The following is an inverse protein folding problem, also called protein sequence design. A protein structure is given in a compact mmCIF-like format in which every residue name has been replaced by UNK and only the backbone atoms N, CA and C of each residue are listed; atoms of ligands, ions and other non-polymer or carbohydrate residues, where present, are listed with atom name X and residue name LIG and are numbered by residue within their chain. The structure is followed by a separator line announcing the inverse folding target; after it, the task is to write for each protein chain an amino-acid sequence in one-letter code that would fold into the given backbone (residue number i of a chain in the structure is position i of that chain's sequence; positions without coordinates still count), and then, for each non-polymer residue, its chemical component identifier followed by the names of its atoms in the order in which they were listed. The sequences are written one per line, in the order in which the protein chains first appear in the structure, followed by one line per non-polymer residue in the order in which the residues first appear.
data_IF_694826922694
#
_entry.id   IF_694826922694
#
_cell.length_a   1.000
_cell.length_b   1.000
_cell.length_c   1.000
_cell.angle_alpha   90.00
_cell.angle_beta   90.00
_cell.angle_gamma   90.00
#
_symmetry.space_group_name_H-M   'P 1'
#
loop_
_entity.id
_entity.type
_entity.pdbx_description
1 polymer ?
#
# COMPACT_ATOMS: atom_id res chain seq x y z
N UNK A 1 5.65 30.03 -56.59
CA UNK A 1 5.84 29.45 -55.41
C UNK A 1 5.86 29.87 -54.23
N UNK A 2 6.34 31.44 -54.19
CA UNK A 2 6.58 32.15 -53.06
C UNK A 2 5.08 31.91 -52.48
N UNK A 3 3.94 32.38 -53.12
CA UNK A 3 2.39 32.55 -52.31
C UNK A 3 1.94 31.30 -51.87
N UNK A 4 2.45 29.91 -52.06
CA UNK A 4 2.22 28.82 -51.29
C UNK A 4 2.68 28.75 -50.11
N UNK A 5 4.26 28.67 -50.19
CA UNK A 5 4.90 29.06 -48.99
C UNK A 5 4.23 29.87 -47.35
N UNK A 6 3.90 31.02 -48.26
CA UNK A 6 3.64 31.89 -47.02
C UNK A 6 2.05 31.56 -46.53
N UNK A 7 1.12 30.41 -47.30
CA UNK A 7 -0.30 30.34 -46.96
C UNK A 7 -0.04 28.71 -46.12
N UNK A 8 1.21 28.17 -46.15
CA UNK A 8 1.60 27.00 -45.05
C UNK A 8 2.41 27.25 -43.71
N UNK A 9 2.60 28.14 -43.91
CA UNK A 9 3.54 28.90 -42.31
C UNK A 9 2.50 29.82 -41.39
N UNK A 10 1.43 30.17 -42.55
CA UNK A 10 0.30 30.97 -41.46
C UNK A 10 -0.50 29.74 -41.17
N UNK A 11 -0.63 28.39 -41.63
CA UNK A 11 -1.77 27.24 -41.22
C UNK A 11 -0.41 26.77 -40.37
N UNK A 12 0.57 26.94 -40.27
CA UNK A 12 1.22 25.91 -39.43
C UNK A 12 1.13 26.65 -38.19
N UNK A 13 1.11 28.37 -38.04
CA UNK A 13 1.38 28.88 -36.86
C UNK A 13 0.34 29.11 -35.93
N UNK A 14 -0.83 28.64 -36.71
CA UNK A 14 -2.24 28.76 -36.31
C UNK A 14 -2.43 27.44 -35.65
N UNK A 15 -2.15 26.28 -35.97
CA UNK A 15 -2.24 25.39 -35.63
C UNK A 15 -1.46 24.45 -34.45
N UNK A 16 -0.22 25.18 -34.74
CA UNK A 16 0.79 25.36 -33.08
C UNK A 16 0.20 26.20 -31.84
N UNK A 17 -0.41 27.41 -32.73
CA UNK A 17 -0.69 28.27 -31.56
C UNK A 17 -2.33 27.70 -30.60
N UNK A 18 -2.79 27.27 -31.71
CA UNK A 18 -4.41 26.31 -31.08
C UNK A 18 -4.01 25.45 -30.17
N UNK A 19 -2.52 24.85 -30.70
CA UNK A 19 -2.21 23.36 -29.90
C UNK A 19 -1.68 24.13 -28.37
N UNK A 20 -1.35 25.24 -28.52
CA UNK A 20 -0.81 25.18 -26.90
C UNK A 20 -1.64 26.19 -26.49
N UNK A 21 -2.92 26.75 -26.73
CA UNK A 21 -3.87 26.90 -26.00
C UNK A 21 -4.71 25.88 -25.68
N UNK A 22 -4.68 24.69 -26.42
CA UNK A 22 -5.37 23.58 -25.93
C UNK A 22 -4.64 22.85 -24.98
N UNK A 23 -3.68 22.59 -25.59
CA UNK A 23 -2.23 22.25 -24.12
C UNK A 23 -1.95 22.96 -23.24
N UNK A 24 -2.42 23.50 -22.63
CA UNK A 24 -2.08 24.10 -21.55
C UNK A 24 -1.51 23.19 -20.61
N UNK A 25 0.12 22.60 -20.64
CA UNK A 25 0.35 21.55 -19.67
C UNK A 25 -0.41 21.71 -18.37
N UNK A 26 -1.13 20.62 -17.88
CA UNK A 26 -1.80 20.88 -16.54
C UNK A 26 -0.60 21.26 -15.71
N UNK A 27 -0.51 22.16 -15.36
CA UNK A 27 0.93 22.59 -14.55
C UNK A 27 0.57 22.02 -13.45
N UNK A 28 1.40 21.41 -13.05
CA UNK A 28 1.50 20.73 -11.98
C UNK A 28 1.12 22.06 -10.70
N UNK A 29 0.02 22.03 -10.46
CA UNK A 29 -0.46 23.03 -9.17
C UNK A 29 0.60 23.30 -8.02
N UNK A 30 1.26 24.40 -8.01
CA UNK A 30 1.99 24.14 -7.02
C UNK A 30 1.78 23.97 -5.76
N UNK A 31 2.61 22.72 -5.28
CA UNK A 31 2.11 22.81 -3.94
C UNK A 31 2.61 23.69 -2.81
N UNK A 32 1.58 23.96 -2.23
CA UNK A 32 2.30 25.52 -1.35
C UNK A 32 1.66 25.23 -0.23
N UNK A 33 2.90 24.87 1.01
CA UNK A 33 2.03 24.81 2.32
C UNK A 33 1.45 26.05 3.15
N UNK A 34 1.30 25.82 4.16
CA UNK A 34 1.03 27.34 5.07
C UNK A 34 1.87 26.79 6.80
N UNK A 35 2.01 27.81 6.90
CA UNK A 35 2.48 27.75 8.68
C UNK A 35 1.57 27.56 10.02
N UNK A 36 0.18 27.88 9.24
CA UNK A 36 -1.01 28.17 9.95
C UNK A 36 -2.02 27.81 8.86
N UNK A 37 -3.29 27.48 9.75
CA UNK A 37 -4.43 26.95 9.53
C UNK A 37 -5.49 27.50 10.46
N UNK A 38 -6.51 27.95 10.51
CA UNK A 38 -7.80 28.21 11.27
C UNK A 38 -7.12 27.96 13.34
N UNK A 39 -7.13 26.33 13.81
CA UNK A 39 -7.00 26.23 14.91
C UNK A 39 -5.37 25.14 15.07
N UNK A 40 -4.62 25.10 13.92
CA UNK A 40 -3.31 24.65 13.26
C UNK A 40 -2.17 24.84 12.89
N UNK A 41 -0.99 24.85 13.67
CA UNK A 41 0.10 25.20 13.00
C UNK A 41 1.49 24.57 12.86
N UNK A 42 2.47 24.85 11.87
CA UNK A 42 3.22 23.97 11.95
C UNK A 42 4.17 24.07 13.11
N UNK A 43 4.64 22.67 14.06
CA UNK A 43 5.16 22.76 15.05
C UNK A 43 4.30 22.11 16.26
N UNK A 44 2.77 22.52 16.13
CA UNK A 44 2.08 22.43 17.51
C UNK A 44 1.40 20.55 17.17
N UNK A 45 0.84 20.32 18.02
CA UNK A 45 0.41 18.77 18.16
C UNK A 45 -0.75 18.67 16.77
N UNK A 46 -0.76 17.80 16.64
CA UNK A 46 -1.86 17.78 15.29
C UNK A 46 -3.40 16.53 16.15
N UNK A 47 -4.39 17.31 15.59
CA UNK A 47 -5.55 16.68 15.91
C UNK A 47 -6.09 15.34 15.96
N UNK A 48 -5.44 14.17 14.85
CA UNK A 48 -5.21 13.05 15.03
C UNK A 48 -3.56 12.61 14.44
N UNK A 49 -3.61 11.73 15.35
CA UNK A 49 -2.12 10.89 15.20
C UNK A 49 -1.98 9.51 16.34
N UNK A 50 -1.01 9.30 16.54
CA UNK A 50 -1.00 8.17 17.52
C UNK A 50 -1.66 8.02 19.00
N UNK A 51 -3.09 7.08 19.30
CA UNK A 51 -3.53 7.04 20.18
C UNK A 51 -5.03 7.19 20.11
N UNK A 52 -5.22 8.45 19.12
CA UNK A 52 -6.47 9.06 18.86
C UNK A 52 -7.37 8.25 18.28
N UNK A 53 -8.42 7.80 18.37
CA UNK A 53 -9.28 7.15 18.00
C UNK A 53 -9.34 7.22 16.46
N UNK A 54 -9.69 5.85 15.81
CA UNK A 54 -9.85 5.71 14.55
C UNK A 54 -10.94 4.39 14.07
N UNK A 55 -11.04 4.24 12.76
CA UNK A 55 -12.47 3.13 12.55
C UNK A 55 -12.35 1.76 12.52
N UNK A 56 -12.87 0.94 12.52
CA UNK A 56 -12.85 -0.28 12.63
C UNK A 56 -11.89 -1.03 11.47
N UNK A 57 -10.81 -1.58 11.28
CA UNK A 57 -10.66 -2.10 12.98
C UNK A 57 -9.96 -1.92 13.81
N UNK A 58 -9.15 -0.52 13.77
CA UNK A 58 -8.17 -0.38 14.39
C UNK A 58 -9.26 0.96 15.63
N UNK A 59 -9.59 0.44 16.84
CA UNK A 59 -9.92 1.49 17.35
C UNK A 59 -9.52 2.11 17.92
N UNK A 60 -8.25 2.51 17.91
CA UNK A 60 -6.88 3.18 18.07
C UNK A 60 -5.77 3.46 16.59
N UNK A 61 -5.36 5.07 16.05
CA UNK A 61 -4.77 4.79 15.50
C UNK A 61 -3.19 4.71 16.21
N UNK A 62 -2.44 3.40 15.66
CA UNK A 62 -1.28 2.69 15.88
C UNK A 62 0.40 3.78 15.93
N UNK A 63 1.49 3.48 16.64
CA UNK A 63 2.56 3.96 16.25
C UNK A 63 2.93 3.79 15.15
N UNK A 64 3.57 5.28 14.21
CA UNK A 64 3.85 4.89 12.77
C UNK A 64 5.14 6.20 12.80
N UNK A 65 5.75 6.38 11.62
CA UNK A 65 7.18 6.90 11.76
C UNK A 65 6.28 8.74 11.38
N UNK A 66 5.08 8.64 10.31
CA UNK A 66 4.76 9.76 10.62
C UNK A 66 3.00 9.26 10.06
N UNK A 67 2.10 10.55 10.22
CA UNK A 67 0.98 10.50 9.84
C UNK A 67 0.59 11.79 8.73
N UNK A 68 -0.65 11.10 8.06
CA UNK A 68 -1.02 12.22 7.07
C UNK A 68 -2.57 11.99 7.09
N UNK A 69 -3.49 13.24 7.87
CA UNK A 69 -4.48 13.53 7.78
C UNK A 69 -4.90 14.20 6.29
N UNK A 70 -5.85 13.76 5.84
CA UNK A 70 -6.52 13.96 4.68
C UNK A 70 -8.37 14.45 5.01
N UNK A 71 -8.22 15.51 4.60
CA UNK A 71 -9.75 15.96 4.96
C UNK A 71 -10.54 16.37 3.98
N UNK A 72 -11.56 15.71 3.60
CA UNK A 72 -12.31 16.13 2.27
C UNK A 72 -13.57 15.95 2.60
N UNK A 73 -14.43 16.20 1.14
CA UNK A 73 -15.61 16.61 1.33
C UNK A 73 -15.99 15.26 0.55
N UNK A 74 -16.67 14.13 1.43
CA UNK A 74 -16.72 12.68 1.48
C UNK A 74 -16.61 11.34 1.10
N UNK A 75 -15.42 11.42 1.49
CA UNK A 75 -14.32 10.04 1.48
C UNK A 75 -14.08 10.05 3.18
N UNK A 76 -13.99 8.80 3.72
CA UNK A 76 -13.86 8.17 4.53
C UNK A 76 -13.22 6.86 4.77
N UNK A 77 -11.79 6.56 5.24
CA UNK A 77 -10.94 5.70 4.70
C UNK A 77 -9.51 5.83 5.16
N UNK A 78 -8.99 4.63 5.77
CA UNK A 78 -7.55 4.76 6.20
C UNK A 78 -6.31 3.68 5.61
N UNK A 79 -5.54 4.00 5.24
CA UNK A 79 -4.62 3.51 4.89
C UNK A 79 -4.93 2.59 3.19
N UNK A 80 -5.02 1.24 2.94
CA UNK A 80 -4.93 0.80 1.58
C UNK A 80 -6.64 0.92 1.31
N UNK A 81 -7.13 1.20 2.23
CA UNK A 81 -8.80 1.92 1.71
C UNK A 81 -8.87 3.02 0.94
N UNK A 82 -7.76 3.79 1.43
CA UNK A 82 -7.65 5.49 1.17
C UNK A 82 -7.11 4.85 -0.43
N UNK A 83 -6.98 3.83 -1.07
CA UNK A 83 -6.72 3.78 -2.39
C UNK A 83 -4.69 3.23 -2.46
N UNK A 84 -4.39 3.31 -3.55
CA UNK A 84 -3.07 2.83 -3.67
C UNK A 84 -1.69 3.66 -3.09
N UNK A 85 -2.30 4.96 -2.49
CA UNK A 85 -1.43 6.15 -2.08
C UNK A 85 -1.69 5.68 -0.46
N UNK A 86 -2.57 4.81 0.42
CA UNK A 86 -2.27 4.68 1.52
C UNK A 86 -1.57 3.16 1.50
N UNK A 87 -1.47 2.53 0.66
CA UNK A 87 -0.42 1.11 0.51
C UNK A 87 0.43 1.64 0.53
N UNK A 88 1.20 2.43 0.06
CA UNK A 88 2.51 3.24 -0.27
C UNK A 88 2.87 4.19 1.07
N UNK A 89 2.01 4.52 1.84
CA UNK A 89 2.35 5.34 2.82
C UNK A 89 2.43 4.63 4.13
N UNK A 90 1.35 3.18 4.01
CA UNK A 90 2.01 1.93 4.97
C UNK A 90 2.86 1.24 4.82
N UNK A 91 3.48 1.25 3.69
CA UNK A 91 4.72 0.74 3.12
C UNK A 91 6.08 1.45 3.41
N UNK A 92 5.67 2.81 3.97
CA UNK A 92 7.15 3.49 4.36
C UNK A 92 7.14 3.42 5.74
N UNK A 93 6.01 3.17 6.11
CA UNK A 93 5.59 3.16 8.17
C UNK A 93 5.23 4.96 8.08
N UNK A 94 4.13 5.10 7.40
CA UNK A 94 3.15 6.03 7.95
C UNK A 94 1.70 5.40 7.98
N UNK A 95 1.06 6.60 8.87
CA UNK A 95 -0.21 6.14 8.41
C UNK A 95 -1.52 7.17 7.78
N UNK A 96 -2.00 6.52 6.89
CA UNK A 96 -3.16 7.51 5.88
C UNK A 96 -4.33 7.40 6.61
N UNK A 97 -5.19 8.42 6.95
CA UNK A 97 -6.33 8.95 7.33
C UNK A 97 -7.26 9.97 6.75
N UNK A 98 -8.29 9.43 5.77
CA UNK A 98 -8.87 10.44 5.50
C UNK A 98 -10.28 10.26 5.64
N UNK A 99 -10.61 11.92 6.42
CA UNK A 99 -11.82 12.09 7.77
C UNK A 99 -13.03 12.61 6.21
N UNK A 100 -14.12 12.57 6.57
CA UNK A 100 -14.94 12.95 5.21
C UNK A 100 -15.74 14.52 6.57
N UNK A 101 -15.88 15.86 6.16
CA UNK A 101 -15.82 16.85 6.66
C UNK A 101 -17.49 17.00 6.98
N UNK A 102 -18.65 16.00 5.97
CA UNK A 102 -19.88 15.93 6.02
C UNK A 102 -20.55 15.55 7.51
N UNK A 103 -21.97 16.01 8.26
CA UNK A 103 -22.70 15.54 9.05
C UNK A 103 -22.11 15.51 10.20
N UNK A 104 -21.48 17.03 10.74
CA UNK A 104 -20.70 17.49 12.23
C UNK A 104 -19.95 16.66 12.72
N UNK A 105 -19.02 16.38 12.05
CA UNK A 105 -17.86 15.69 12.55
C UNK A 105 -16.91 16.93 13.53
N UNK A 106 -16.63 16.73 14.14
CA UNK A 106 -16.20 17.76 15.31
C UNK A 106 -14.26 17.98 14.70
N UNK A 107 -14.01 17.49 13.59
CA UNK A 107 -12.36 17.69 13.19
C UNK A 107 -13.05 18.89 12.18
N UNK A 108 -14.10 19.41 11.67
CA UNK A 108 -13.91 20.87 11.46
C UNK A 108 -13.44 22.07 12.21
N UNK A 109 -14.64 21.73 13.48
CA UNK A 109 -14.16 22.46 14.02
C UNK A 109 -12.55 22.68 15.14
N UNK A 110 -12.25 21.39 14.97
CA UNK A 110 -10.66 20.98 15.79
C UNK A 110 -9.47 21.80 15.26
N UNK A 111 -10.00 22.11 13.31
CA UNK A 111 -8.97 22.36 12.77
C UNK A 111 -9.30 23.71 12.33
N UNK A 112 -10.64 24.32 12.68
CA UNK A 112 -10.95 25.71 12.18
C UNK A 112 -10.91 25.35 10.47
N UNK A 113 -11.95 24.43 10.25
CA UNK A 113 -12.27 24.82 8.47
C UNK A 113 -13.94 25.32 8.36
N UNK A 114 -14.08 25.45 9.96
CA UNK A 114 -15.70 26.54 9.82
C UNK A 114 -15.38 27.89 9.95
N UNK A 115 -14.52 28.62 10.42
CA UNK A 115 -14.09 29.93 10.24
C UNK A 115 -14.11 30.48 8.74
N UNK A 116 -14.91 31.92 9.03
CA UNK A 116 -15.06 32.71 7.48
C UNK A 116 -14.36 32.67 6.71
N UNK A 117 -12.68 32.86 7.50
CA UNK A 117 -11.62 33.29 6.30
C UNK A 117 -11.19 31.75 5.63
N UNK A 118 -11.64 30.70 5.99
CA UNK A 118 -11.23 28.97 5.31
C UNK A 118 -12.95 28.83 4.36
N UNK A 119 -13.32 29.30 4.25
CA UNK A 119 -14.94 29.32 3.49
C UNK A 119 -13.98 28.83 2.22
N UNK A 120 -13.08 28.72 1.25
CA UNK A 120 -12.59 28.18 0.22
C UNK A 120 -11.99 27.38 0.31
N UNK A 121 -11.40 26.75 1.71
CA UNK A 121 -10.39 25.69 1.23
C UNK A 121 -11.85 24.38 1.58
N UNK A 122 -11.37 23.81 0.07
CA UNK A 122 -12.53 22.48 0.49
C UNK A 122 -11.82 21.21 1.13
N UNK A 123 -10.55 20.97 0.82
CA UNK A 123 -9.70 19.99 1.28
C UNK A 123 -8.79 20.34 1.72
N UNK A 124 -7.94 19.95 3.17
CA UNK A 124 -6.93 19.84 3.80
C UNK A 124 -5.54 18.92 3.39
N UNK A 125 -4.56 18.88 3.62
CA UNK A 125 -3.75 17.31 4.00
C UNK A 125 -3.14 18.13 5.01
N UNK A 126 -2.97 17.47 6.26
CA UNK A 126 -2.22 17.78 7.13
C UNK A 126 -1.15 16.68 7.11
N UNK A 127 0.42 16.94 7.73
CA UNK A 127 1.35 16.23 7.98
C UNK A 127 2.17 15.76 9.04
N UNK A 128 2.60 15.31 9.96
CA UNK A 128 2.87 15.38 11.14
C UNK A 128 3.84 13.74 11.95
N UNK A 129 4.67 14.29 12.29
CA UNK A 129 5.86 13.09 12.63
C UNK A 129 5.51 11.85 13.66
N UNK A 130 6.34 10.99 13.89
CA UNK A 130 5.87 9.76 14.89
C UNK A 130 5.75 10.52 16.15
N UNK A 131 6.02 12.05 16.73
CA UNK A 131 5.44 12.35 18.06
C UNK A 131 4.33 13.21 17.99
N UNK A 132 3.73 12.92 16.63
CA UNK A 132 2.42 13.84 16.51
C UNK A 132 2.22 15.29 16.41
N UNK A 133 3.27 15.81 16.18
CA UNK A 133 3.96 17.22 15.42
C UNK A 133 3.66 17.63 14.34
N UNK A 134 3.14 18.57 13.54
CA UNK A 134 2.91 18.90 12.65
C UNK A 134 3.79 19.52 11.43
N UNK A 135 4.03 18.85 10.93
CA UNK A 135 5.55 19.26 10.03
C UNK A 135 4.69 19.84 8.85
N UNK A 136 3.84 19.80 8.39
CA UNK A 136 3.28 20.46 7.17
C UNK A 136 1.78 20.60 6.70
N UNK A 137 1.42 22.07 6.55
CA UNK A 137 -0.21 22.14 6.50
C UNK A 137 -0.44 22.86 4.88
N UNK A 138 -0.97 21.57 4.24
CA UNK A 138 -1.31 22.08 2.76
C UNK A 138 -3.03 22.25 2.79
N UNK A 139 -3.52 23.49 2.21
CA UNK A 139 -5.12 23.80 2.20
C UNK A 139 -5.11 23.49 0.60
N UNK A 140 -6.15 22.84 0.27
CA UNK A 140 -7.14 22.51 -0.76
C UNK A 140 -6.15 21.66 -1.58
N UNK A 141 -5.46 20.59 -1.12
CA UNK A 141 -4.70 19.66 -1.95
C UNK A 141 -5.69 18.67 -1.13
N UNK A 142 -5.61 17.04 -1.46
CA UNK A 142 -6.19 16.00 -0.94
C UNK A 142 -5.73 14.88 -1.26
N UNK A 143 -6.27 13.49 -1.37
CA UNK A 143 -6.03 12.27 -1.47
C UNK A 143 -4.41 12.25 -2.86
N UNK A 144 -4.99 12.32 -3.87
CA UNK A 144 -4.27 12.59 -4.94
C UNK A 144 -2.86 13.15 -5.03
N UNK A 145 -2.79 14.05 -3.56
CA UNK A 145 -1.50 14.95 -3.58
C UNK A 145 -0.74 14.71 -2.74
N UNK A 146 -1.08 13.72 -1.84
CA UNK A 146 -0.08 13.25 -0.95
C UNK A 146 1.24 12.46 -0.90
N UNK A 147 1.44 11.31 -2.06
CA UNK A 147 3.22 11.40 -2.35
C UNK A 147 3.73 12.64 -2.83
N UNK A 148 3.35 13.76 -3.98
CA UNK A 148 3.93 14.78 -4.39
C UNK A 148 4.12 15.97 -2.78
N UNK A 149 3.00 15.45 -1.76
CA UNK A 149 3.47 16.14 -0.76
C UNK A 149 4.57 15.74 0.46
N UNK A 150 4.78 14.16 0.25
CA UNK A 150 5.29 14.05 1.01
C UNK A 150 6.85 13.49 0.76
N UNK A 151 6.92 14.21 -0.85
CA UNK A 151 8.56 14.28 -1.24
C UNK A 151 8.76 15.62 -0.50
N UNK A 152 8.12 16.63 0.32
CA UNK A 152 8.49 17.53 0.45
C UNK A 152 9.14 17.48 1.84
N UNK A 153 9.21 16.13 2.68
CA UNK A 153 9.10 16.18 4.20
C UNK A 153 9.96 14.53 3.63
N UNK A 154 10.94 14.62 3.54
CA UNK A 154 11.90 13.44 3.21
C UNK A 154 12.63 12.73 4.45
N UNK A 155 12.42 13.83 5.53
CA UNK A 155 12.94 13.12 6.69
C UNK A 155 12.10 12.33 7.75
N UNK A 156 10.81 12.10 6.80
CA UNK A 156 9.56 11.49 7.45
C UNK A 156 9.09 10.73 6.50
N UNK A 157 9.36 10.53 4.86
CA UNK A 157 8.90 9.45 4.08
C UNK A 157 9.49 9.44 3.98
N UNK A 158 10.48 7.64 3.60
CA UNK A 158 11.33 6.99 2.61
C UNK A 158 11.10 6.51 1.58
N UNK A 159 10.80 6.95 0.24
CA UNK A 159 10.80 6.32 -0.76
C UNK A 159 11.12 5.02 -1.35
N UNK A 160 12.53 5.65 -0.57
CA UNK A 160 13.22 3.98 -0.99
C UNK A 160 12.84 2.50 -0.51
N UNK A 161 11.96 2.70 0.22
CA UNK A 161 11.27 2.06 1.40
C UNK A 161 10.29 1.05 -0.05
N UNK A 162 10.07 1.75 -0.61
CA UNK A 162 9.31 1.65 -1.92
C UNK A 162 10.05 0.68 -3.03
N UNK A 163 11.21 0.45 -3.21
CA UNK A 163 11.89 0.17 -3.99
C UNK A 163 12.45 -1.10 -3.50
N UNK A 164 12.77 -2.22 -4.54
CA UNK A 164 13.37 -3.47 -4.12
C UNK A 164 14.99 -3.37 -4.16
N UNK A 165 15.75 -4.03 -3.90
CA UNK A 165 16.80 -4.56 -3.95
C UNK A 165 16.87 -5.11 -5.85
N UNK A 166 18.41 -5.20 -6.09
CA UNK A 166 18.50 -6.12 -7.17
C UNK A 166 19.06 -7.84 -7.38
N UNK A 167 19.57 -7.31 -5.97
CA UNK A 167 20.33 -8.79 -5.22
C UNK A 167 19.94 -9.29 -3.88
N UNK A 168 19.94 -9.95 -3.67
CA UNK A 168 19.10 -10.65 -2.41
C UNK A 168 19.89 -11.99 -1.91
N UNK A 169 21.17 -12.07 -1.26
CA UNK A 169 21.59 -13.62 -1.23
C UNK A 169 22.03 -13.89 -2.24
N UNK A 170 21.56 -15.18 -2.57
CA UNK A 170 21.82 -15.88 -4.14
C UNK A 170 20.62 -15.59 -5.19
N UNK A 171 20.31 -14.64 -4.82
CA UNK A 171 18.76 -14.16 -5.48
C UNK A 171 19.21 -12.78 -6.41
N UNK A 172 18.94 -13.24 -8.00
CA UNK A 172 19.47 -12.12 -8.66
C UNK A 172 18.02 -11.83 -9.35
N UNK A 173 17.63 -10.02 -9.63
CA UNK A 173 16.66 -10.22 -10.58
C UNK A 173 17.24 -9.89 -12.00
N UNK A 174 15.66 -10.65 -13.17
CA UNK A 174 16.11 -11.05 -13.82
C UNK A 174 16.69 -12.74 -14.35
N UNK A 175 17.26 -13.06 -13.11
CA UNK A 175 17.33 -14.60 -13.09
C UNK A 175 16.19 -15.31 -12.40
N UNK A 176 16.04 -16.64 -12.92
CA UNK A 176 14.91 -17.76 -12.42
C UNK A 176 14.65 -17.80 -10.90
N UNK A 177 13.89 -17.80 -10.43
CA UNK A 177 13.54 -17.80 -8.55
C UNK A 177 13.56 -19.43 -8.56
N UNK A 178 13.59 -19.65 -7.53
CA UNK A 178 13.77 -20.83 -6.75
C UNK A 178 12.72 -22.14 -7.07
N UNK A 179 11.71 -21.26 -7.39
CA UNK A 179 10.11 -22.14 -7.95
C UNK A 179 9.79 -21.71 -8.99
N UNK A 180 9.29 -22.21 -9.86
CA UNK A 180 9.14 -22.35 -11.46
C UNK A 180 7.64 -22.05 -11.69
N UNK A 181 6.97 -22.02 -12.75
CA UNK A 181 5.43 -22.37 -12.60
C UNK A 181 6.07 -23.57 -13.03
N UNK A 182 5.08 -24.95 -12.66
CA UNK A 182 4.87 -26.26 -12.77
C UNK A 182 5.74 -26.96 -11.59
N UNK A 183 6.66 -26.21 -11.11
CA UNK A 183 7.50 -26.99 -10.13
C UNK A 183 6.56 -27.48 -8.88
N UNK A 184 7.22 -29.13 -8.25
CA UNK A 184 6.21 -29.88 -7.55
C UNK A 184 6.63 -29.39 -5.90
N UNK A 185 5.47 -28.32 -5.06
CA UNK A 185 5.58 -27.83 -3.56
C UNK A 185 5.20 -28.94 -2.46
N UNK A 186 4.64 -29.66 -2.85
CA UNK A 186 4.40 -30.44 -1.71
C UNK A 186 5.91 -30.97 -0.70
N UNK A 187 6.80 -31.02 -1.05
CA UNK A 187 7.82 -31.15 0.00
C UNK A 187 8.19 -29.95 0.68
N UNK A 188 7.60 -28.21 0.87
CA UNK A 188 8.17 -27.32 1.31
C UNK A 188 7.02 -27.73 2.91
N UNK A 189 5.47 -28.15 2.38
CA UNK A 189 5.31 -28.57 3.27
C UNK A 189 3.96 -29.53 3.58
N UNK A 190 4.52 -30.42 4.29
CA UNK A 190 3.01 -31.39 4.98
C UNK A 190 1.55 -31.68 4.80
N UNK A 191 0.92 -30.32 5.04
CA UNK A 191 -0.03 -29.31 4.45
C UNK A 191 0.02 -29.08 3.30
N UNK A 192 0.56 -28.83 2.72
CA UNK A 192 0.37 -28.69 1.02
C UNK A 192 -0.32 -30.23 0.41
N UNK A 193 0.35 -30.94 0.47
CA UNK A 193 0.30 -32.37 0.25
C UNK A 193 -1.51 -32.41 0.54
N UNK A 194 -2.06 -31.78 1.69
CA UNK A 194 -3.48 -32.69 2.14
C UNK A 194 -4.03 -31.83 1.09
N UNK A 195 -3.89 -30.10 1.00
CA UNK A 195 -4.77 -29.42 0.32
C UNK A 195 -5.20 -29.40 -1.31
N UNK A 196 -4.58 -30.76 -2.00
CA UNK A 196 -4.61 -30.99 -3.30
C UNK A 196 -3.72 -29.85 -4.36
N UNK A 197 -3.10 -28.69 -3.71
CA UNK A 197 -1.46 -27.96 -4.34
C UNK A 197 -0.61 -28.33 -4.05
N UNK A 198 -0.08 -29.48 -5.25
CA UNK A 198 1.10 -30.04 -5.25
C UNK A 198 1.91 -29.64 -6.02
N UNK A 199 1.72 -28.36 -6.98
CA UNK A 199 2.60 -27.76 -8.02
C UNK A 199 1.99 -26.21 -7.88
N UNK A 200 3.09 -25.49 -8.49
CA UNK A 200 2.74 -23.56 -8.34
C UNK A 200 2.53 -24.12 -9.98
N UNK A 201 1.19 -23.38 -10.44
CA UNK A 201 0.50 -23.34 -11.36
C UNK A 201 0.76 -23.00 -12.51
N UNK A 202 1.00 -23.41 -14.10
CA UNK A 202 1.19 -22.53 -14.92
C UNK A 202 0.17 -21.27 -15.52
N UNK A 203 0.99 -20.90 -16.30
CA UNK A 203 -0.26 -20.07 -17.13
C UNK A 203 -0.53 -18.52 -16.31
N UNK A 204 -0.19 -18.47 -15.21
CA UNK A 204 -0.28 -17.11 -14.59
C UNK A 204 0.64 -15.94 -14.92
N UNK A 205 -0.08 -14.66 -15.01
CA UNK A 205 0.66 -13.31 -15.34
C UNK A 205 2.06 -13.21 -14.52
N UNK A 206 2.11 -13.17 -13.40
CA UNK A 206 2.92 -13.16 -12.24
C UNK A 206 2.92 -14.01 -11.41
N UNK A 207 3.86 -14.57 -10.46
CA UNK A 207 3.93 -15.15 -8.90
C UNK A 207 4.81 -14.35 -8.16
N UNK A 208 4.18 -14.69 -6.57
CA UNK A 208 4.34 -13.63 -6.05
C UNK A 208 5.20 -14.69 -4.74
N UNK A 209 5.92 -14.71 -3.65
CA UNK A 209 6.55 -15.31 -2.63
C UNK A 209 6.78 -14.51 -1.78
N UNK A 210 5.97 -14.99 -0.59
CA UNK A 210 6.24 -14.51 0.58
C UNK A 210 6.90 -15.17 1.88
N UNK A 211 7.62 -14.82 2.19
CA UNK A 211 8.71 -15.36 3.46
C UNK A 211 8.70 -14.26 4.89
N UNK A 212 8.13 -14.90 5.64
CA UNK A 212 7.85 -13.88 6.65
C UNK A 212 7.16 -14.21 7.87
N UNK A 213 7.66 -13.79 9.42
CA UNK A 213 6.68 -14.07 10.55
C UNK A 213 5.54 -13.41 10.46
N UNK A 214 4.17 -14.12 10.87
CA UNK A 214 2.91 -12.97 10.73
C UNK A 214 3.10 -12.71 12.23
N UNK A 215 1.94 -11.49 12.34
CA UNK A 215 2.44 -10.65 13.13
C UNK A 215 1.23 -10.72 14.28
N UNK A 216 0.26 -12.50 14.18
CA UNK A 216 -0.87 -12.32 15.19
C UNK A 216 -0.64 -13.98 15.56
N UNK A 217 0.42 -14.48 15.85
CA UNK A 217 0.42 -15.96 16.23
C UNK A 217 0.50 -15.97 17.97
N UNK A 218 0.17 -14.92 18.74
CA UNK A 218 0.03 -14.89 20.21
C UNK A 218 -1.53 -14.87 20.19
N UNK A 219 -2.75 -15.63 19.94
CA UNK A 219 -4.27 -15.86 20.84
C UNK A 219 -3.58 -16.08 22.08
N UNK A 220 -2.93 -15.47 23.01
CA UNK A 220 -2.26 -15.47 24.10
C UNK A 220 -2.58 -14.16 25.10
N UNK A 221 -2.11 -13.00 24.07
CA UNK A 221 -2.37 -11.35 24.96
C UNK A 221 -3.37 -10.65 24.87
N UNK A 222 -4.20 -11.43 24.42
CA UNK A 222 -5.69 -10.33 24.32
C UNK A 222 -5.30 -10.56 26.22
N UNK A 223 -5.53 -8.94 26.68
CA UNK A 223 -6.18 -8.94 28.19
C UNK A 223 -7.47 -9.81 28.71
N UNK A 224 -7.00 -10.49 28.86
CA UNK A 224 -8.43 -11.80 29.49
C UNK A 224 -9.34 -10.61 30.48
N UNK A 225 -9.69 -9.97 29.89
CA UNK A 225 -11.63 -9.13 30.35
C UNK A 225 -12.09 -8.63 29.32
N UNK A 226 -12.58 -9.54 28.87
CA UNK A 226 -14.32 -9.76 28.74
C UNK A 226 -15.04 -11.04 28.82
N UNK A 227 -15.34 -11.43 29.70
CA UNK A 227 -16.64 -12.74 29.31
C UNK A 227 -17.39 -12.04 28.19
N UNK A 228 -17.92 -13.12 27.58
CA UNK A 228 -19.06 -13.20 26.58
C UNK A 228 -19.30 -12.91 25.47
N UNK A 229 -18.30 -13.37 24.38
CA UNK A 229 -19.19 -13.69 23.40
C UNK A 229 -18.55 -14.96 22.97
N UNK A 230 -19.07 -16.69 22.66
CA UNK A 230 -18.59 -17.53 22.67
C UNK A 230 -18.16 -17.83 20.86
N UNK A 231 -16.75 -18.74 20.82
CA UNK A 231 -17.36 -19.47 19.51
C UNK A 231 -15.77 -20.03 19.28
N UNK A 232 -15.36 -21.09 19.72
CA UNK A 232 -14.26 -21.79 19.10
C UNK A 232 -13.30 -21.30 18.84
N UNK A 233 -12.25 -22.15 19.15
CA UNK A 233 -10.35 -21.97 19.03
C UNK A 233 -9.88 -22.20 17.99
N UNK A 234 -8.58 -20.94 18.18
CA UNK A 234 -8.20 -20.82 16.89
C UNK A 234 -7.69 -21.91 16.07
N UNK A 235 -8.03 -21.51 14.64
CA UNK A 235 -7.61 -22.19 13.72
C UNK A 235 -6.12 -22.38 13.57
N UNK A 236 -5.83 -23.50 14.47
CA UNK A 236 -4.40 -24.03 13.99
C UNK A 236 -3.68 -24.48 13.28
N UNK A 237 -2.74 -23.25 12.53
CA UNK A 237 -1.95 -23.38 11.54
C UNK A 237 -1.93 -24.49 10.15
N UNK A 238 -3.50 -24.65 9.44
CA UNK A 238 -3.55 -25.57 8.25
C UNK A 238 -3.36 -24.25 6.84
N UNK A 239 -3.54 -25.00 6.08
CA UNK A 239 -3.29 -24.17 4.30
C UNK A 239 -4.91 -23.94 4.26
N UNK A 240 -5.02 -22.94 3.86
CA UNK A 240 -6.12 -22.26 3.06
C UNK A 240 -6.04 -22.42 1.43
N UNK A 241 -5.52 -23.24 0.99
CA UNK A 241 -5.89 -23.60 -0.64
C UNK A 241 -6.91 -23.03 -1.32
N UNK A 242 -7.79 -21.83 -1.93
CA UNK A 242 -8.79 -21.54 -2.66
C UNK A 242 -8.36 -21.72 -4.02
N UNK A 243 -9.04 -22.00 -5.06
CA UNK A 243 -8.77 -21.94 -6.55
C UNK A 243 -8.14 -20.63 -7.04
N UNK A 244 -6.35 -21.03 -7.08
CA UNK A 244 -6.37 -20.27 -7.92
C UNK A 244 -4.98 -19.59 -7.15
N UNK A 245 -4.81 -19.79 -5.63
CA UNK A 245 -3.81 -19.80 -4.34
C UNK A 245 -3.39 -19.86 -3.31
N UNK A 246 -2.44 -20.36 -2.67
CA UNK A 246 -2.47 -20.62 -1.05
C UNK A 246 -1.88 -19.90 -0.29
N UNK A 247 -2.19 -19.71 0.50
CA UNK A 247 -2.02 -19.33 2.21
C UNK A 247 -2.40 -20.43 3.40
N UNK A 248 -1.55 -20.10 4.09
CA UNK A 248 -2.27 -20.50 5.80
C UNK A 248 -3.94 -19.68 5.99
N UNK A 249 -4.97 -20.60 6.40
CA UNK A 249 -5.96 -19.65 6.96
C UNK A 249 -5.80 -19.15 8.08
N UNK A 250 -5.85 -17.62 8.08
CA UNK A 250 -6.44 -17.46 9.36
C UNK A 250 -7.20 -15.82 9.25
N UNK A 251 -8.87 -15.21 9.45
CA UNK A 251 -8.87 -14.38 9.22
C UNK A 251 -7.87 -13.03 9.83
N UNK A 252 -7.65 -12.50 8.79
CA UNK A 252 -6.93 -11.14 8.58
C UNK A 252 -7.49 -10.62 7.90
N UNK A 253 -8.60 -9.81 8.10
CA UNK A 253 -9.68 -9.09 7.78
C UNK A 253 -8.58 -8.40 6.11
N UNK A 254 -8.01 -7.53 6.70
CA UNK A 254 -6.97 -6.73 5.56
C UNK A 254 -6.34 -7.82 4.30
N UNK A 255 -6.16 -9.20 4.76
CA UNK A 255 -5.41 -9.82 3.82
C UNK A 255 -5.95 -11.38 3.19
N UNK A 256 -7.28 -11.30 3.58
CA UNK A 256 -8.49 -11.75 2.73
C UNK A 256 -8.89 -11.37 1.83
N UNK A 257 -8.97 -10.32 1.58
CA UNK A 257 -9.02 -9.81 -0.14
C UNK A 257 -7.59 -9.95 -0.85
N UNK A 258 -6.40 -10.22 -0.42
CA UNK A 258 -5.53 -10.33 -1.40
C UNK A 258 -5.56 -11.05 -2.28
N UNK A 259 -6.65 -12.49 -1.52
CA UNK A 259 -6.52 -13.59 -2.44
C UNK A 259 -7.62 -13.23 -3.54
N UNK A 260 -8.88 -12.83 -3.80
CA UNK A 260 -9.79 -12.63 -4.81
C UNK A 260 -8.79 -11.69 -5.55
N UNK A 261 -8.44 -11.01 -5.32
CA UNK A 261 -7.47 -9.64 -6.19
C UNK A 261 -5.98 -10.38 -6.83
N UNK A 262 -5.46 -11.24 -5.98
CA UNK A 262 -4.29 -11.80 -6.90
C UNK A 262 -5.22 -12.71 -8.17
N UNK A 263 -5.59 -13.13 -8.28
CA UNK A 263 -6.18 -14.04 -8.76
C UNK A 263 -6.90 -13.25 -10.13
N UNK A 264 -7.67 -12.43 -9.58
CA UNK A 264 -8.22 -11.23 -10.90
C UNK A 264 -7.85 -10.98 -11.37
N UNK A 265 -6.51 -10.44 -10.97
CA UNK A 265 -5.20 -9.98 -11.36
C UNK A 265 -4.74 -10.81 -12.44
N UNK A 266 -5.13 -12.57 -12.41
CA UNK A 266 -4.33 -13.59 -12.80
C UNK A 266 -3.29 -14.00 -12.81
N UNK A 267 -2.50 -13.24 -10.96
CA UNK A 267 -1.73 -13.81 -10.65
C UNK A 267 -1.80 -15.50 -9.71
N UNK A 268 -0.60 -15.55 -9.35
CA UNK A 268 -0.44 -16.74 -8.21
C UNK A 268 0.29 -16.22 -7.06
N UNK A 269 -0.10 -16.63 -5.83
CA UNK A 269 0.92 -16.56 -4.75
C UNK A 269 1.13 -17.71 -3.58
N UNK A 270 2.20 -17.78 -3.49
CA UNK A 270 2.43 -18.43 -1.73
C UNK A 270 3.25 -18.10 -0.72
N UNK A 271 2.23 -17.94 0.15
CA UNK A 271 3.07 -17.31 1.83
C UNK A 271 3.16 -18.29 2.70
N UNK A 272 4.49 -17.93 3.28
CA UNK A 272 5.48 -18.75 4.46
C UNK A 272 5.43 -18.01 5.77
N UNK A 273 4.85 -18.52 6.67
CA UNK A 273 4.73 -18.02 8.17
C UNK A 273 5.51 -19.15 9.38
N UNK A 274 4.90 -20.25 9.64
CA UNK A 274 6.07 -20.88 10.70
C UNK A 274 6.49 -22.58 10.65
N UNK A 275 5.64 -22.88 9.28
CA UNK A 275 5.66 -24.71 9.34
C UNK A 275 6.43 -24.90 8.21
N UNK A 276 7.51 -24.17 7.24
CA UNK A 276 8.27 -24.50 6.25
C UNK A 276 9.36 -24.07 6.35
N UNK A 277 10.22 -24.25 6.98
CA UNK A 277 11.43 -24.00 6.71
C UNK A 277 12.52 -24.34 5.72
N UNK A 278 11.72 -25.15 4.80
CA UNK A 278 12.33 -25.37 3.27
C UNK A 278 12.15 -24.48 2.42
N UNK A 279 10.95 -23.42 2.82
CA UNK A 279 10.74 -22.26 1.89
C UNK A 279 11.71 -21.13 1.86
N UNK A 280 11.52 -21.01 4.03
CA UNK A 280 12.90 -19.94 4.10
C UNK A 280 14.22 -20.38 3.63
N UNK A 281 14.93 -21.40 3.86
CA UNK A 281 16.28 -22.03 2.68
C UNK A 281 16.09 -21.43 1.51
N UNK A 282 14.88 -22.06 1.24
CA UNK A 282 14.65 -22.19 -0.69
C UNK A 282 14.87 -20.87 -1.30
N UNK A 283 14.84 -20.05 -0.54
CA UNK A 283 14.72 -18.36 -0.55
C UNK A 283 15.89 -17.58 0.10
N UNK A 284 17.11 -18.36 0.56
CA UNK A 284 18.08 -17.72 1.01
C UNK A 284 18.26 -16.98 2.13
N UNK A 285 16.91 -17.06 3.33
CA UNK A 285 16.71 -17.10 4.69
C UNK A 285 16.86 -17.75 5.73
N UNK A 286 17.50 -17.28 6.99
CA UNK A 286 17.60 -18.02 7.97
C UNK A 286 16.15 -18.01 8.52
N UNK A 287 15.60 -19.67 8.60
CA UNK A 287 14.28 -19.66 9.15
C UNK A 287 14.23 -18.84 10.49
N UNK A 288 15.22 -19.45 11.10
CA UNK A 288 15.30 -18.72 13.02
C UNK A 288 14.77 -17.41 12.71
N UNK A 289 15.41 -16.78 12.43
CA UNK A 289 15.27 -15.17 12.32
C UNK A 289 13.93 -14.51 11.61
N UNK A 290 13.36 -15.61 10.81
CA UNK A 290 12.07 -15.58 10.04
C UNK A 290 11.16 -15.90 11.09
N UNK A 291 11.02 -16.85 11.75
CA UNK A 291 10.33 -16.75 12.53
C UNK A 291 10.39 -16.00 14.15
N UNK A 292 11.02 -15.47 14.15
CA UNK A 292 11.78 -14.42 15.33
C UNK A 292 10.78 -12.90 14.77
N UNK A 293 10.94 -13.03 12.99
CA UNK A 293 10.20 -11.72 13.12
C UNK A 293 11.43 -10.83 12.14
N UNK A 294 12.44 -11.05 12.53
CA UNK A 294 13.81 -10.52 12.27
C UNK A 294 13.91 -10.11 11.15
N UNK A 295 13.41 -11.50 9.61
CA UNK A 295 14.06 -10.99 8.65
C UNK A 295 12.57 -11.57 7.51
N UNK A 296 12.33 -11.25 6.36
CA UNK A 296 11.19 -11.37 5.66
C UNK A 296 11.62 -10.97 4.31
N UNK A 297 10.90 -11.75 3.13
CA UNK A 297 11.06 -11.40 1.82
C UNK A 297 9.65 -11.64 0.90
N UNK A 298 10.03 -11.32 0.07
CA UNK A 298 8.84 -10.95 -0.86
C UNK A 298 9.45 -11.21 -1.96
N UNK A 299 9.31 -11.83 -3.05
CA UNK A 299 9.40 -11.80 -4.33
C UNK A 299 8.78 -11.96 -5.22
N UNK A 300 8.54 -11.14 -6.74
CA UNK A 300 7.67 -11.05 -7.44
C UNK A 300 8.29 -11.67 -8.70
N UNK A 301 7.87 -12.41 -9.46
CA UNK A 301 8.19 -13.35 -11.07
C UNK A 301 7.06 -13.02 -12.06
N UNK A 302 7.75 -13.18 -13.19
CA UNK A 302 6.68 -12.83 -14.54
C UNK A 302 6.09 -14.00 -14.79
N UNK A 303 5.61 -14.48 -15.78
CA UNK A 303 5.36 -15.52 -16.72
C UNK A 303 5.86 -16.39 -16.48
N UNK A 304 7.29 -16.59 -16.53
CA UNK A 304 8.26 -17.65 -16.57
C UNK A 304 8.41 -17.83 -15.31
N UNK A 305 9.06 -17.09 -14.30
CA UNK A 305 9.54 -17.50 -13.36
C UNK A 305 10.49 -16.98 -12.73
N UNK A 306 11.06 -15.69 -13.79
CA UNK A 306 11.97 -14.93 -13.68
C UNK A 306 11.55 -13.76 -13.00
N UNK A 307 12.67 -13.55 -11.99
CA UNK A 307 12.47 -12.85 -10.95
C UNK A 307 12.66 -11.16 -11.42
N UNK A 308 11.95 -10.52 -11.18
CA UNK A 308 11.29 -8.89 -11.36
C UNK A 308 11.39 -8.34 -10.19
N UNK A 309 11.25 -8.16 -9.11
CA UNK A 309 11.45 -7.86 -8.02
C UNK A 309 11.80 -8.75 -6.70
N UNK A 310 12.53 -8.20 -6.34
CA UNK A 310 13.13 -8.45 -4.64
C UNK A 310 12.89 -7.02 -3.68
N UNK A 311 11.93 -7.83 -2.61
CA UNK A 311 11.56 -6.73 -1.48
C UNK A 311 11.88 -7.34 -0.36
N UNK A 312 12.98 -7.23 0.50
CA UNK A 312 13.73 -7.90 1.91
C UNK A 312 12.59 -6.76 2.86
N UNK A 313 12.31 -7.27 4.19
CA UNK A 313 12.00 -6.86 5.16
C UNK A 313 10.36 -6.35 4.74
N UNK A 314 10.08 -6.94 3.59
CA UNK A 314 8.76 -7.14 3.09
C UNK A 314 7.19 -7.60 3.40
N UNK A 315 6.47 -7.74 3.52
CA UNK A 315 5.48 -8.58 3.79
C UNK A 315 4.53 -9.02 2.84
N UNK A 316 3.70 -9.86 2.97
CA UNK A 316 2.18 -9.85 2.01
C UNK A 316 1.58 -8.76 1.62
N UNK A 317 1.55 -8.04 3.30
CA UNK A 317 0.99 -6.63 3.03
C UNK A 317 1.38 -5.66 2.35
N UNK A 318 2.45 -5.36 1.74
CA UNK A 318 2.72 -4.79 0.96
C UNK A 318 2.81 -5.24 -0.94
N UNK A 319 1.83 -6.66 -0.99
CA UNK A 319 1.85 -6.98 -2.08
C UNK A 319 1.23 -5.76 -3.21
N UNK A 320 0.44 -5.40 -2.91
CA UNK A 320 -0.36 -3.83 -4.28
C UNK A 320 0.82 -3.07 -4.10
N UNK A 321 1.91 -2.49 -2.98
CA UNK A 321 2.31 -1.54 -3.57
C UNK A 321 3.49 -2.06 -4.60
N UNK A 322 3.86 -3.42 -4.02
CA UNK A 322 5.14 -4.11 -5.18
C UNK A 322 4.17 -3.98 -6.20
N UNK A 323 3.26 -4.88 -6.61
CA UNK A 323 2.69 -4.84 -7.62
C UNK A 323 2.15 -3.73 -8.69
N UNK A 324 2.00 -2.39 -8.06
CA UNK A 324 1.86 -1.30 -8.61
C UNK A 324 3.03 -0.62 -9.49
N UNK A 325 4.17 -0.72 -9.03
CA UNK A 325 5.13 -0.60 -9.51
C UNK A 325 5.67 -1.88 -11.06
N UNK A 326 4.94 -2.58 -11.23
CA UNK A 326 5.04 -3.17 -12.87
C UNK A 326 4.05 -3.35 -13.28
N UNK A 327 2.97 -2.75 -14.01
CA UNK A 327 2.03 -2.26 -14.79
C UNK A 327 1.58 -3.31 -16.01
N UNK A 328 3.01 -3.95 -16.12
CA UNK A 328 3.26 -4.55 -16.92
C UNK A 328 2.61 -5.99 -17.03
N UNK A 329 2.87 -6.56 -15.48
CA UNK A 329 1.92 -7.58 -15.22
C UNK A 329 0.66 -7.39 -14.36
N UNK A 330 0.65 -6.50 -13.55
CA UNK A 330 -0.64 -6.37 -12.98
C UNK A 330 -1.23 -4.49 -13.35
N UNK A 331 -1.97 -4.33 -13.74
CA UNK A 331 -2.46 -2.90 -13.74
C UNK A 331 -3.62 -2.89 -12.26
N UNK A 332 -3.07 -2.36 -11.46
CA UNK A 332 -3.20 -1.70 -9.99
C UNK A 332 -4.36 -0.97 -10.02
N UNK A 333 -4.26 -0.29 -11.68
CA UNK A 333 -5.29 1.24 -11.32
C UNK A 333 -7.07 0.84 -11.46
N UNK A 334 -7.14 -0.43 -12.08
CA UNK A 334 -8.49 -0.98 -12.14
C UNK A 334 -8.75 -1.34 -11.22
N UNK A 335 -8.10 -1.73 -9.84
CA UNK A 335 -8.36 -2.45 -8.69
C UNK A 335 -8.92 -1.18 -7.98
N UNK A 336 -8.14 -0.30 -7.81
CA UNK A 336 -8.57 0.98 -6.97
C UNK A 336 -9.61 1.99 -7.44
N UNK A 337 -9.56 1.93 -8.37
CA UNK A 337 -11.03 2.70 -9.37
C UNK A 337 -12.17 2.33 -8.91
N UNK A 338 -12.21 0.71 -8.78
CA UNK A 338 -13.35 0.46 -8.19
C UNK A 338 -13.96 1.10 -6.77
N UNK A 339 -12.86 1.68 -6.27
CA UNK A 339 -13.74 2.72 -4.64
C UNK A 339 -13.43 3.88 -4.77
N UNK A 340 -13.23 4.51 -5.99
CA UNK A 340 -12.80 6.04 -5.89
C UNK A 340 -14.29 6.42 -7.19
N UNK A 341 -15.07 6.03 -7.53
CA UNK A 341 -16.36 6.59 -7.93
C UNK A 341 -17.47 5.90 -7.25
#
# INVERSE_FOLDING_TARGET
MRRHFAAILVAFLIITGAALLFFKPRASSLIVGVNIFGHIAVGSEAVRGRGSFTFAPYLQIPSAKFYVMVIDNGRWCDNEECSLDGAFIRTMGGWLQAEATCCGSEIKYEIGLDLPEQKEVKTLVVVSDSTNKIAGIYPNHGLKDILPILRLHPDLADFSLLEGVQEFGALDVGEPAPLWPGDQISYLSDKLGRFAVTHVPKGKKFYLYSVEKRKYDIAGDVPESHEGVGGDRPYENTYLCLIGSCRYPDPDPPHDFLFANVDELHGWFLGNDMDSPEMAKLFGLDPAAVLRGESSLVVLTDSKGIIVALHPGKTLADTFTILSQHPDLADMRKFYRRYSD
#
